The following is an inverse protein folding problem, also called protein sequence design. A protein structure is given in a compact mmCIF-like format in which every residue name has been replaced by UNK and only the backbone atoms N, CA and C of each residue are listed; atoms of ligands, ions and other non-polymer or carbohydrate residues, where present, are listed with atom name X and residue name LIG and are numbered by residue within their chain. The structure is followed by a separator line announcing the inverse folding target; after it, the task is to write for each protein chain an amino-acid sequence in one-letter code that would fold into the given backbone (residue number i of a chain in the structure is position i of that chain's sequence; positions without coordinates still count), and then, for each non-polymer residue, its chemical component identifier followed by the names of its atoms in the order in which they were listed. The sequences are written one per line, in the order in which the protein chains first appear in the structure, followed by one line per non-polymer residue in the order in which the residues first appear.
data_IF_479821541800
#
_entry.id   IF_479821541800
#
_cell.length_a   1.000
_cell.length_b   1.000
_cell.length_c   1.000
_cell.angle_alpha   90.00
_cell.angle_beta   90.00
_cell.angle_gamma   90.00
#
_symmetry.space_group_name_H-M   'P 1'
#
loop_
_entity.id
_entity.type
_entity.pdbx_description
1 polymer ?
#
# COMPACT_ATOMS: atom_id res chain seq x y z
N UNK A 1 -40.92 3.61 -6.87
CA UNK A 1 -40.94 4.35 -5.83
C UNK A 1 -40.54 3.26 -4.89
N UNK A 2 -39.91 3.05 -4.37
CA UNK A 2 -39.14 2.65 -2.96
C UNK A 2 -39.60 3.09 -2.19
N UNK A 3 -41.07 2.89 -1.78
CA UNK A 3 -41.69 3.10 0.14
C UNK A 3 -40.79 2.17 1.18
N UNK A 4 -39.79 2.76 2.00
CA UNK A 4 -39.39 2.38 2.59
C UNK A 4 -39.89 2.38 3.82
N UNK A 5 -40.65 1.85 4.64
CA UNK A 5 -41.72 2.06 6.28
C UNK A 5 -40.25 2.11 7.32
N UNK A 6 -40.49 2.78 8.31
CA UNK A 6 -39.67 2.68 9.44
C UNK A 6 -40.10 1.33 10.71
N UNK A 7 -39.17 0.39 10.77
CA UNK A 7 -39.64 -0.77 11.21
C UNK A 7 -40.00 -0.49 12.98
N UNK A 8 -39.73 0.54 13.37
CA UNK A 8 -40.00 0.90 14.88
C UNK A 8 -41.60 1.60 14.81
N UNK A 9 -41.59 2.67 13.96
CA UNK A 9 -42.96 3.10 14.05
C UNK A 9 -43.84 3.09 12.80
N UNK A 10 -43.73 2.54 11.57
CA UNK A 10 -43.94 2.05 10.31
C UNK A 10 -43.97 3.87 9.79
N UNK A 11 -43.66 4.62 9.85
CA UNK A 11 -43.72 5.86 9.21
C UNK A 11 -43.33 5.90 8.10
N UNK A 12 -43.33 6.18 7.10
CA UNK A 12 -42.92 6.41 5.23
C UNK A 12 -41.59 7.02 5.71
N UNK A 13 -40.21 6.33 4.89
CA UNK A 13 -38.98 7.15 5.14
C UNK A 13 -38.51 7.71 3.98
N UNK A 14 -38.00 9.21 3.72
CA UNK A 14 -38.19 9.74 2.61
C UNK A 14 -37.01 8.94 1.73
N UNK A 15 -36.56 9.02 0.72
CA UNK A 15 -35.43 8.24 0.12
C UNK A 15 -34.02 9.02 0.73
N UNK A 16 -32.85 8.12 1.04
CA UNK A 16 -31.95 8.52 1.61
C UNK A 16 -32.15 9.30 3.36
N UNK A 17 -32.86 8.80 3.71
CA UNK A 17 -32.52 8.90 5.59
C UNK A 17 -32.36 8.45 5.90
N UNK A 18 -31.01 9.28 7.19
CA UNK A 18 -30.17 8.34 7.49
C UNK A 18 -31.33 7.79 9.20
N UNK A 19 -32.05 8.51 9.54
CA UNK A 19 -32.82 8.59 10.81
C UNK A 19 -34.35 8.52 10.45
N UNK A 20 -35.18 8.33 10.94
CA UNK A 20 -36.54 8.16 11.09
C UNK A 20 -36.90 10.02 11.61
N UNK A 21 -37.62 10.73 10.71
CA UNK A 21 -38.17 11.67 11.25
C UNK A 21 -39.33 12.38 11.98
N UNK A 22 -40.13 11.03 12.16
CA UNK A 22 -41.01 11.02 13.29
C UNK A 22 -41.00 10.36 14.81
N UNK A 23 -39.73 9.00 14.74
CA UNK A 23 -39.50 8.60 16.10
C UNK A 23 -38.02 8.89 16.32
N UNK A 24 -37.53 9.34 15.48
CA UNK A 24 -35.70 9.68 15.93
C UNK A 24 -35.11 8.26 15.93
N UNK A 25 -35.37 7.19 15.45
CA UNK A 25 -34.83 5.70 15.32
C UNK A 25 -34.05 5.79 14.44
N UNK A 26 -32.54 5.35 14.08
CA UNK A 26 -31.41 5.71 12.95
C UNK A 26 -31.81 4.35 11.83
N UNK A 27 -32.03 4.78 10.63
CA UNK A 27 -32.03 3.76 9.90
C UNK A 27 -30.52 3.59 9.16
N UNK A 28 -30.31 2.43 9.37
CA UNK A 28 -29.09 2.11 8.49
C UNK A 28 -29.84 1.39 7.67
N UNK A 29 -29.77 2.54 6.52
CA UNK A 29 -29.68 2.21 5.40
C UNK A 29 -28.11 2.14 5.07
N UNK A 30 -27.96 0.88 4.79
CA UNK A 30 -26.52 0.57 3.80
C UNK A 30 -26.74 1.88 3.20
N UNK A 31 -25.75 2.80 2.89
CA UNK A 31 -25.73 3.11 1.39
C UNK A 31 -24.71 2.27 0.46
N UNK A 32 -25.75 1.64 -0.33
CA UNK A 32 -25.14 1.06 -1.48
C UNK A 32 -24.44 2.23 -2.09
N UNK A 33 -23.64 3.11 -1.83
CA UNK A 33 -22.82 3.77 -2.09
C UNK A 33 -21.54 3.29 -3.12
N UNK A 34 -21.97 2.50 -4.25
CA UNK A 34 -20.80 2.36 -4.92
C UNK A 34 -19.81 1.75 -4.45
N UNK A 35 -19.81 0.49 -3.95
CA UNK A 35 -18.54 -0.57 -3.69
C UNK A 35 -17.95 -0.94 -4.93
N UNK A 36 -17.01 0.20 -5.63
CA UNK A 36 -16.53 0.01 -6.81
C UNK A 36 -15.45 -1.08 -5.96
N UNK A 37 -14.84 -2.25 -7.13
CA UNK A 37 -14.13 -3.54 -6.39
C UNK A 37 -12.83 -3.31 -5.91
N UNK A 38 -12.29 -1.81 -6.16
CA UNK A 38 -10.83 -1.54 -5.90
C UNK A 38 -10.58 -1.45 -4.66
N UNK A 39 -11.48 -1.37 -3.04
CA UNK A 39 -11.46 -1.42 -2.31
C UNK A 39 -11.56 -2.79 -1.86
N UNK A 40 -12.25 -3.55 -2.09
CA UNK A 40 -11.96 -5.21 -1.45
C UNK A 40 -10.51 -5.60 -1.82
N UNK A 41 -9.94 -5.51 -3.36
CA UNK A 41 -8.95 -5.96 -3.97
C UNK A 41 -7.74 -5.04 -2.96
N UNK A 42 -8.13 -3.71 -2.88
CA UNK A 42 -7.08 -3.00 -1.56
C UNK A 42 -6.92 -4.01 -0.01
N UNK A 43 -7.94 -4.01 0.32
CA UNK A 43 -8.11 -4.96 1.61
C UNK A 43 -7.23 -6.52 1.75
N UNK A 44 -7.43 -7.33 0.14
CA UNK A 44 -7.16 -8.21 0.07
C UNK A 44 -5.00 -8.29 -0.47
N UNK A 45 -4.93 -7.40 -0.82
CA UNK A 45 -3.08 -6.73 -1.47
C UNK A 45 -2.35 -6.42 0.63
N UNK A 46 -3.20 -6.17 0.81
CA UNK A 46 -3.01 -5.20 2.16
C UNK A 46 -3.29 -6.08 3.52
N UNK A 47 -3.57 -7.44 3.55
CA UNK A 47 -3.70 -8.44 4.27
C UNK A 47 -2.42 -8.29 4.81
N UNK A 48 -2.50 -8.73 6.32
CA UNK A 48 -0.99 -9.00 6.93
C UNK A 48 -0.32 -10.18 6.46
N UNK A 49 -0.86 -11.49 6.39
CA UNK A 49 -0.01 -12.70 5.58
C UNK A 49 0.49 -11.90 4.16
N UNK A 50 -0.34 -11.24 3.60
CA UNK A 50 0.39 -11.28 2.17
C UNK A 50 1.61 -9.81 2.37
N UNK A 51 1.01 -9.04 3.27
CA UNK A 51 2.34 -7.86 3.27
C UNK A 51 3.94 -8.07 3.87
N UNK A 52 3.71 -9.47 5.03
CA UNK A 52 4.72 -10.32 5.30
C UNK A 52 5.75 -10.94 4.56
N UNK A 53 4.66 -11.51 3.12
CA UNK A 53 4.91 -13.17 2.60
C UNK A 53 5.91 -11.49 1.07
N UNK A 54 5.51 -10.20 1.02
CA UNK A 54 5.81 -9.02 -0.26
C UNK A 54 7.02 -8.61 0.40
N UNK A 55 7.45 -8.59 1.88
CA UNK A 55 8.70 -8.25 2.82
C UNK A 55 9.71 -9.12 2.43
N UNK A 56 9.27 -10.33 2.96
CA UNK A 56 9.99 -11.27 2.73
C UNK A 56 10.72 -11.69 1.25
N UNK A 57 9.86 -11.52 0.13
CA UNK A 57 9.86 -11.55 -1.02
C UNK A 57 11.18 -10.80 -1.26
N UNK A 58 10.83 -9.13 -1.20
CA UNK A 58 11.33 -7.87 -1.16
C UNK A 58 13.08 -8.38 -0.85
N UNK A 59 13.45 -8.51 0.93
CA UNK A 59 14.00 -8.93 1.18
C UNK A 59 15.13 -10.08 0.09
N UNK A 60 14.70 -10.89 -0.04
CA UNK A 60 15.13 -12.45 -1.11
C UNK A 60 15.72 -11.12 -1.64
N UNK A 61 15.20 -10.53 -2.51
CA UNK A 61 15.64 -10.23 -3.72
C UNK A 61 16.44 -9.00 -3.52
N UNK A 62 17.11 -8.51 -2.18
CA UNK A 62 17.75 -7.54 -2.17
C UNK A 62 18.62 -8.57 -1.11
N UNK A 63 18.60 -9.38 -0.54
CA UNK A 63 19.96 -10.69 -0.22
C UNK A 63 20.42 -11.11 -1.25
N UNK A 64 19.66 -11.29 -2.93
CA UNK A 64 20.45 -12.01 -3.98
C UNK A 64 21.44 -10.76 -4.68
N UNK A 65 20.84 -9.68 -4.56
CA UNK A 65 21.23 -8.56 -5.40
C UNK A 65 22.27 -8.02 -4.76
N UNK A 66 22.47 -8.03 -3.52
CA UNK A 66 23.53 -8.00 -2.46
C UNK A 66 24.91 -9.21 -2.75
N UNK A 67 24.08 -10.38 -2.86
CA UNK A 67 25.01 -11.33 -3.16
C UNK A 67 25.70 -11.39 -4.49
N UNK A 68 25.10 -10.73 -5.51
CA UNK A 68 25.72 -10.90 -7.00
C UNK A 68 26.63 -9.72 -7.26
N UNK A 69 26.18 -8.91 -6.65
CA UNK A 69 27.17 -7.37 -6.31
C UNK A 69 28.93 -7.96 -6.18
N UNK A 70 28.63 -8.97 -5.08
CA UNK A 70 30.28 -9.56 -4.28
C UNK A 70 30.46 -9.71 -4.79
N UNK A 71 30.08 -11.08 -5.92
CA UNK A 71 30.80 -11.76 -6.44
C UNK A 71 30.98 -11.57 -8.21
N UNK A 72 29.99 -10.41 -8.76
CA UNK A 72 30.43 -9.89 -9.94
C UNK A 72 31.71 -9.23 -10.30
N UNK A 73 32.13 -10.23 -10.67
CA UNK A 73 33.74 -9.49 -11.71
C UNK A 73 33.16 -8.78 -13.00
N UNK A 74 32.49 -8.61 -13.78
CA UNK A 74 31.51 -8.35 -15.08
C UNK A 74 30.79 -6.91 -14.89
N UNK A 75 30.72 -5.91 -15.43
CA UNK A 75 30.21 -4.84 -15.74
C UNK A 75 28.48 -5.05 -15.83
N UNK A 76 27.76 -5.93 -16.47
CA UNK A 76 27.05 -6.87 -16.57
C UNK A 76 26.07 -7.22 -15.45
N UNK A 77 26.77 -7.97 -14.40
CA UNK A 77 26.27 -8.67 -13.47
C UNK A 77 25.93 -7.53 -12.50
N UNK A 78 26.71 -6.21 -12.26
CA UNK A 78 26.64 -5.30 -11.75
C UNK A 78 26.03 -4.23 -11.87
N UNK A 79 25.17 -4.40 -13.13
CA UNK A 79 24.13 -3.46 -13.67
C UNK A 79 22.61 -4.86 -13.29
N UNK A 80 23.08 -5.50 -13.43
CA UNK A 80 22.05 -6.88 -12.93
C UNK A 80 21.53 -6.75 -11.70
N UNK A 81 22.87 -6.68 -10.63
CA UNK A 81 22.75 -6.85 -8.97
C UNK A 81 21.94 -5.70 -8.82
N UNK A 82 22.14 -4.34 -8.99
CA UNK A 82 21.86 -3.23 -8.88
C UNK A 82 20.09 -3.03 -9.59
N UNK A 83 19.35 -3.97 -10.90
CA UNK A 83 17.93 -3.51 -11.03
C UNK A 83 17.52 -4.50 -10.03
N UNK A 84 18.07 -5.84 -9.77
CA UNK A 84 17.40 -6.71 -8.79
C UNK A 84 17.40 -6.03 -7.41
N UNK A 85 18.13 -5.56 -6.86
CA UNK A 85 17.99 -4.40 -5.70
C UNK A 85 16.84 -3.34 -5.64
N UNK A 86 16.86 -2.56 -6.87
CA UNK A 86 16.08 -1.24 -7.43
C UNK A 86 14.18 -2.29 -6.89
N UNK A 87 14.06 -3.42 -7.57
CA UNK A 87 13.09 -3.94 -7.69
C UNK A 87 12.80 -3.91 -6.21
N UNK A 88 13.67 -4.84 -5.65
CA UNK A 88 13.10 -5.58 -4.19
C UNK A 88 12.92 -4.13 -3.28
N UNK A 89 13.41 -3.18 -3.51
CA UNK A 89 13.44 -1.79 -2.52
C UNK A 89 11.84 -1.15 -3.14
N UNK A 90 11.70 -0.87 -4.31
CA UNK A 90 10.62 -0.59 -4.53
C UNK A 90 9.16 -1.64 -4.41
N UNK A 91 9.35 -2.91 -4.25
CA UNK A 91 8.25 -3.47 -4.18
C UNK A 91 8.09 -3.21 -2.72
N UNK A 92 8.97 -3.74 -1.90
CA UNK A 92 9.08 -3.63 -0.39
C UNK A 92 8.61 -2.19 0.33
N UNK A 93 8.79 -0.96 -0.53
CA UNK A 93 8.88 0.10 -0.14
C UNK A 93 7.34 0.71 -0.46
N UNK A 94 6.80 0.03 -1.19
CA UNK A 94 5.31 0.69 -2.34
C UNK A 94 4.30 -0.35 -0.88
N UNK A 95 4.80 -1.73 -0.63
CA UNK A 95 3.73 -2.39 0.30
C UNK A 95 4.04 -1.70 1.59
N UNK A 96 5.42 -1.49 2.28
CA UNK A 96 5.15 -0.15 3.51
C UNK A 96 4.23 0.78 3.41
N UNK A 97 4.22 1.61 2.27
CA UNK A 97 3.40 2.34 2.44
C UNK A 97 2.03 2.52 2.26
N UNK A 98 1.47 1.90 1.19
CA UNK A 98 0.10 0.99 1.42
C UNK A 98 -0.50 0.48 2.76
N UNK A 99 0.34 -0.48 3.17
CA UNK A 99 0.15 -1.36 4.25
C UNK A 99 -0.05 -0.43 5.40
N UNK A 100 0.67 0.64 5.56
CA UNK A 100 0.59 1.79 6.46
C UNK A 100 -0.73 2.24 6.26
N UNK A 101 -1.24 3.03 5.27
CA UNK A 101 -2.30 3.86 4.62
C UNK A 101 -3.45 2.91 4.95
N UNK A 102 -3.20 1.82 4.60
CA UNK A 102 -4.70 0.77 4.37
C UNK A 102 -4.83 0.29 5.54
N UNK A 103 -4.30 0.16 6.66
CA UNK A 103 -4.68 -0.82 8.01
C UNK A 103 -4.67 -0.05 9.18
N UNK A 104 -6.03 -0.15 9.28
CA UNK A 104 -6.67 0.92 10.70
C UNK A 104 -6.54 -0.12 11.39
N UNK A 105 -6.42 -1.34 11.44
CA UNK A 105 -6.00 -1.87 12.66
C UNK A 105 -4.58 -1.84 13.59
N UNK A 106 -3.67 -1.11 13.05
CA UNK A 106 -2.25 -0.75 13.79
C UNK A 106 -2.22 0.22 14.60
N UNK A 107 -1.34 0.23 15.51
CA UNK A 107 -0.94 1.23 16.10
C UNK A 107 -0.25 2.52 15.60
N UNK A 108 -0.71 3.48 15.55
CA UNK A 108 -0.28 4.99 14.95
C UNK A 108 1.39 5.19 14.73
N UNK A 109 1.98 4.67 16.20
CA UNK A 109 3.46 5.18 15.47
C UNK A 109 4.05 3.93 15.07
N UNK A 110 3.38 2.76 14.84
CA UNK A 110 3.63 1.76 13.52
C UNK A 110 3.64 1.97 12.46
N UNK A 111 1.83 2.62 12.02
CA UNK A 111 1.63 3.19 11.21
C UNK A 111 2.38 4.57 10.19
N UNK A 112 2.96 5.19 11.63
CA UNK A 112 4.03 6.19 11.07
C UNK A 112 5.14 6.15 10.40
N UNK A 113 5.46 4.69 11.42
CA UNK A 113 7.03 4.19 10.78
C UNK A 113 6.75 3.66 9.81
N UNK A 114 5.94 2.74 9.33
CA UNK A 114 5.98 1.85 8.05
C UNK A 114 6.10 2.99 6.50
N UNK A 115 5.47 3.78 6.68
CA UNK A 115 5.60 4.88 5.99
C UNK A 115 6.69 5.78 5.71
N UNK A 116 7.39 6.15 6.58
CA UNK A 116 9.02 6.63 6.89
C UNK A 116 9.86 5.78 6.40
N UNK A 117 9.52 4.33 6.61
CA UNK A 117 10.98 3.51 5.88
C UNK A 117 10.68 3.15 4.75
N UNK A 118 9.21 3.27 4.04
CA UNK A 118 9.28 3.26 2.72
C UNK A 118 9.72 4.10 2.01
N UNK A 119 8.95 5.27 2.60
CA UNK A 119 9.65 6.83 1.55
C UNK A 119 11.23 6.83 1.66
N UNK A 120 11.95 6.14 2.88
CA UNK A 120 13.46 6.48 3.11
C UNK A 120 14.17 5.51 1.98
N UNK A 121 13.38 4.15 1.88
CA UNK A 121 13.83 3.00 1.39
C UNK A 121 14.01 3.28 -0.88
N UNK A 122 12.67 4.20 -0.80
CA UNK A 122 12.50 4.92 -2.17
C UNK A 122 13.21 5.97 -2.40
N UNK A 123 13.48 6.36 -1.76
CA UNK A 123 14.38 7.82 -1.76
C UNK A 123 16.16 8.20 -2.13
N UNK A 124 16.67 6.62 -1.14
CA UNK A 124 18.17 6.27 -1.01
C UNK A 124 18.38 5.58 -2.78
N UNK A 125 17.54 4.83 -2.84
CA UNK A 125 17.67 4.21 -4.41
C UNK A 125 18.25 5.02 -5.43
N UNK A 126 16.88 6.02 -5.62
CA UNK A 126 16.67 7.66 -6.70
C UNK A 126 17.64 7.81 -6.13
N UNK A 127 17.86 8.32 -5.28
CA UNK A 127 19.50 9.19 -4.73
C UNK A 127 20.33 8.45 -5.41
N UNK A 128 20.87 7.20 -5.63
CA UNK A 128 22.04 6.42 -5.34
C UNK A 128 22.23 6.51 -7.29
N UNK A 129 21.28 6.02 -8.10
CA UNK A 129 21.45 5.97 -9.07
C UNK A 129 21.60 7.46 -9.50
N UNK A 130 20.90 8.64 -9.32
CA UNK A 130 21.39 9.89 -9.14
C UNK A 130 22.82 9.77 -9.50
N UNK A 131 23.43 9.63 -8.25
CA UNK A 131 25.08 9.67 -8.24
C UNK A 131 25.73 9.65 -8.99
N UNK A 132 24.97 8.08 -9.21
CA UNK A 132 26.38 6.93 -10.09
C UNK A 132 26.23 7.26 -11.61
N UNK A 133 25.09 7.72 -11.95
CA UNK A 133 24.68 8.97 -13.35
C UNK A 133 25.41 9.97 -13.24
N UNK A 134 25.62 10.87 -12.55
CA UNK A 134 26.64 11.96 -12.48
C UNK A 134 27.77 11.91 -12.35
N UNK A 135 28.11 10.48 -11.82
CA UNK A 135 29.94 10.28 -11.87
C UNK A 135 30.48 9.66 -12.97
N UNK A 136 29.23 8.75 -13.85
CA UNK A 136 29.65 8.16 -15.19
C UNK A 136 29.46 8.98 -16.40
N UNK A 137 29.06 10.43 -16.39
CA UNK A 137 29.12 11.44 -17.09
C UNK A 137 30.74 12.42 -17.15
N UNK A 138 31.14 12.26 -15.54
CA UNK A 138 32.49 12.51 -15.54
C UNK A 138 33.40 12.09 -16.19
N UNK A 139 33.86 10.81 -16.38
CA UNK A 139 34.30 10.09 -16.83
C UNK A 139 34.17 9.18 -18.63
N UNK A 140 34.14 10.09 -18.91
CA UNK A 140 33.89 9.32 -20.79
C UNK A 140 35.00 7.94 -21.24
#
# INVERSE_FOLDING_TARGET
MSEDKCYKCGAELPSNSKFCLSCGTKIEKETRSDREPIHDVFRFLFSKNLIIAALLLGILFIWIGSLVLTFSTDMTGYRAAQTLNSLGFFITGVFLIGGGIANDSMDRYVRVGMIIIGVYMITSVLALTHLLSSIASLYP
#
